data_IF_129972766064
#
_entry.id   IF_129972766064
#
_cell.length_a   1.000
_cell.length_b   1.000
_cell.length_c   1.000
_cell.angle_alpha   90.00
_cell.angle_beta   90.00
_cell.angle_gamma   90.00
#
_symmetry.space_group_name_H-M   'P 1'
#
loop_
_entity.id
_entity.type
_entity.pdbx_description
1 polymer ?
#
# COMPACT_ATOMS: atom_id res chain seq x y z
N UNK A 1 -17.23 20.16 12.94
CA UNK A 1 -18.06 19.29 12.25
C UNK A 1 -17.38 18.42 12.97
N UNK A 2 -16.29 17.19 13.95
CA UNK A 2 -15.79 16.39 13.88
C UNK A 2 -16.85 15.60 15.01
N UNK A 3 -16.56 16.81 16.28
CA UNK A 3 -17.63 16.23 17.17
C UNK A 3 -19.08 16.64 17.15
N UNK A 4 -19.48 16.82 16.02
CA UNK A 4 -20.98 16.42 16.01
C UNK A 4 -21.44 15.20 15.13
N UNK A 5 -20.17 14.99 14.25
CA UNK A 5 -20.19 13.24 14.24
C UNK A 5 -19.77 12.50 14.82
N UNK A 6 -19.34 12.31 15.66
CA UNK A 6 -18.76 11.63 17.14
C UNK A 6 -20.08 11.36 17.71
N UNK A 7 -20.78 12.33 17.88
CA UNK A 7 -21.99 12.72 19.17
C UNK A 7 -23.29 12.37 18.38
N UNK A 8 -23.05 12.04 17.41
CA UNK A 8 -24.14 11.40 16.28
C UNK A 8 -24.00 9.64 16.48
N UNK A 9 -23.07 9.56 16.52
CA UNK A 9 -22.50 7.99 16.31
C UNK A 9 -22.57 7.58 17.67
N UNK A 10 -22.81 7.95 18.58
CA UNK A 10 -23.06 7.87 20.13
C UNK A 10 -24.43 7.39 20.52
N UNK A 11 -24.95 8.45 19.98
CA UNK A 11 -26.77 8.73 19.92
C UNK A 11 -27.18 7.93 19.24
N UNK A 12 -26.70 7.13 18.25
CA UNK A 12 -27.01 6.17 17.03
C UNK A 12 -26.99 4.80 17.76
N UNK A 13 -26.26 4.52 18.85
CA UNK A 13 -26.29 3.98 19.98
C UNK A 13 -27.74 3.57 20.83
N UNK A 14 -28.03 4.83 21.34
CA UNK A 14 -29.73 4.26 22.17
C UNK A 14 -30.63 4.04 21.42
N UNK A 15 -30.45 3.98 19.91
CA UNK A 15 -32.11 3.15 19.33
C UNK A 15 -31.75 2.27 19.27
N UNK A 16 -32.77 1.18 19.44
CA UNK A 16 -33.39 -0.44 19.29
C UNK A 16 -32.47 -0.39 17.92
N UNK A 17 -31.54 -1.66 18.20
CA UNK A 17 -30.85 -2.51 17.15
C UNK A 17 -32.62 -3.57 16.82
N UNK A 18 -32.55 -3.73 15.63
CA UNK A 18 -32.51 -4.66 14.49
C UNK A 18 -32.30 -5.79 14.65
N UNK A 19 -31.18 -5.64 14.67
CA UNK A 19 -29.59 -6.77 15.07
C UNK A 19 -29.75 -7.10 16.26
N UNK A 20 -30.17 -8.28 16.80
CA UNK A 20 -29.75 -8.83 18.24
C UNK A 20 -28.79 -9.37 18.52
N UNK A 21 -27.82 -9.88 17.78
CA UNK A 21 -26.67 -10.60 18.18
C UNK A 21 -25.68 -9.56 17.90
N UNK A 22 -25.48 -8.34 18.19
CA UNK A 22 -24.37 -7.33 18.54
C UNK A 22 -24.11 -6.98 19.44
N UNK A 23 -22.88 -7.18 19.80
CA UNK A 23 -22.47 -6.28 21.33
C UNK A 23 -22.23 -4.84 20.50
N UNK A 24 -22.81 -4.03 20.93
CA UNK A 24 -22.66 -2.45 20.80
C UNK A 24 -20.82 -1.87 21.41
N UNK A 25 -20.49 -2.42 22.24
CA UNK A 25 -19.24 -2.46 23.02
C UNK A 25 -17.78 -2.13 21.88
N UNK A 26 -17.96 -2.59 21.30
CA UNK A 26 -17.11 -2.71 19.99
C UNK A 26 -16.95 -1.88 19.02
N UNK A 27 -18.40 -1.70 18.39
CA UNK A 27 -18.55 0.18 18.41
C UNK A 27 -18.20 1.11 19.07
N UNK A 28 -18.89 1.13 20.18
CA UNK A 28 -18.40 2.40 20.57
C UNK A 28 -17.04 2.53 21.42
N UNK A 29 -16.79 1.29 21.66
CA UNK A 29 -14.69 1.73 21.60
C UNK A 29 -14.22 2.01 20.90
N UNK A 30 -14.98 1.60 19.73
CA UNK A 30 -13.92 2.03 17.99
C UNK A 30 -14.42 3.49 18.00
N UNK A 31 -15.36 4.18 18.18
CA UNK A 31 -16.09 5.22 18.14
C UNK A 31 -14.96 6.88 19.26
N UNK A 32 -14.90 5.90 20.61
CA UNK A 32 -14.08 6.73 21.35
C UNK A 32 -12.44 6.25 21.36
N UNK A 33 -12.08 5.19 20.68
CA UNK A 33 -10.96 5.26 20.42
C UNK A 33 -10.25 5.95 19.02
N UNK A 34 -11.20 6.82 18.23
CA UNK A 34 -11.05 7.48 17.15
C UNK A 34 -11.27 9.26 17.77
N UNK A 35 -11.76 9.29 19.01
CA UNK A 35 -12.43 10.52 19.43
C UNK A 35 -10.79 10.92 20.18
N UNK A 36 -10.03 10.09 21.12
CA UNK A 36 -9.06 9.98 21.85
C UNK A 36 -7.68 10.05 21.04
N UNK A 37 -7.78 9.25 19.70
CA UNK A 37 -6.52 10.21 18.78
C UNK A 37 -6.87 11.36 18.46
N UNK A 38 -8.05 11.67 18.10
CA UNK A 38 -8.11 13.27 17.65
C UNK A 38 -8.03 13.74 18.88
N UNK A 39 -8.68 14.02 19.95
CA UNK A 39 -7.64 14.93 21.08
C UNK A 39 -6.22 15.43 21.32
N UNK A 40 -5.68 13.61 21.15
CA UNK A 40 -4.41 13.63 21.12
C UNK A 40 -3.50 14.29 19.97
N UNK A 41 -3.97 14.37 19.08
CA UNK A 41 -3.67 15.29 17.52
C UNK A 41 -3.75 16.82 17.78
N UNK A 42 -5.10 16.96 18.69
CA UNK A 42 -5.70 18.53 18.87
C UNK A 42 -4.54 18.92 19.44
N UNK A 43 -3.51 18.19 20.60
CA UNK A 43 -3.27 18.99 22.15
C UNK A 43 -1.35 18.54 21.55
N UNK A 44 -1.71 17.61 20.84
CA UNK A 44 -0.08 17.19 19.93
C UNK A 44 0.40 18.59 18.94
N UNK A 45 -0.47 19.18 18.18
CA UNK A 45 -0.09 19.10 17.13
C UNK A 45 -0.77 21.13 17.03
N UNK A 46 0.40 22.24 16.70
CA UNK A 46 0.31 23.35 16.81
C UNK A 46 -0.44 24.03 15.86
N UNK A 47 -0.20 23.34 14.54
CA UNK A 47 -0.53 24.04 13.17
C UNK A 47 -2.10 23.63 12.61
N UNK A 48 -2.72 24.49 12.22
CA UNK A 48 -4.09 24.87 12.71
C UNK A 48 -4.64 24.20 11.23
N UNK A 49 -4.02 24.56 9.70
CA UNK A 49 -4.23 23.74 8.87
C UNK A 49 -4.27 22.02 8.73
N UNK A 50 -3.09 21.62 9.62
CA UNK A 50 -3.22 20.20 9.45
C UNK A 50 -3.92 19.68 10.40
N UNK A 51 -4.46 20.06 11.49
CA UNK A 51 -5.46 19.75 12.44
C UNK A 51 -7.20 19.67 11.62
N UNK A 52 -7.06 20.39 11.09
CA UNK A 52 -8.54 21.09 9.83
C UNK A 52 -8.90 19.90 8.79
N UNK A 53 -7.30 19.48 8.35
CA UNK A 53 -7.57 18.19 7.73
C UNK A 53 -7.62 17.09 8.46
N UNK A 54 -7.09 17.09 9.75
CA UNK A 54 -7.18 15.81 10.33
C UNK A 54 -8.35 15.24 10.66
N UNK A 55 -9.22 16.73 11.51
CA UNK A 55 -10.59 16.30 12.10
C UNK A 55 -11.79 16.25 10.50
N UNK A 56 -11.13 16.90 9.45
CA UNK A 56 -12.11 16.24 8.24
C UNK A 56 -12.07 14.99 7.92
N UNK A 57 -10.84 14.47 8.05
CA UNK A 57 -10.64 13.33 7.53
C UNK A 57 -11.20 12.13 9.07
N UNK A 58 -11.37 12.36 9.89
CA UNK A 58 -11.79 11.57 10.84
C UNK A 58 -13.48 11.51 11.05
N UNK A 59 -14.08 12.95 10.33
CA UNK A 59 -15.88 13.30 10.20
C UNK A 59 -16.07 12.25 9.37
N UNK A 60 -15.14 11.89 8.42
CA UNK A 60 -15.92 11.09 6.87
C UNK A 60 -15.25 10.07 7.51
N UNK A 61 -14.83 9.27 7.75
CA UNK A 61 -14.71 8.34 8.61
C UNK A 61 -15.80 7.78 9.84
N UNK A 62 -16.31 8.81 10.30
CA UNK A 62 -17.45 8.83 11.37
C UNK A 62 -18.30 8.77 10.24
N UNK A 63 -19.04 9.57 9.58
CA UNK A 63 -19.90 9.38 8.59
C UNK A 63 -20.20 8.20 7.85
N UNK A 64 -19.08 7.47 7.46
CA UNK A 64 -19.07 6.06 6.60
C UNK A 64 -19.66 4.73 8.01
N UNK A 65 -19.07 5.25 9.43
CA UNK A 65 -18.89 4.02 10.15
C UNK A 65 -20.75 4.32 10.80
N UNK A 66 -21.34 5.79 10.67
CA UNK A 66 -22.71 5.79 11.09
C UNK A 66 -23.65 4.99 9.54
N UNK A 67 -23.17 5.29 8.51
CA UNK A 67 -23.41 4.89 7.50
C UNK A 67 -23.88 3.10 7.63
N UNK A 68 -22.92 2.58 7.61
CA UNK A 68 -22.62 1.44 8.43
C UNK A 68 -23.09 1.01 9.27
N UNK A 69 -23.29 1.48 10.25
CA UNK A 69 -24.24 0.94 11.36
C UNK A 69 -25.97 0.81 11.31
N UNK A 70 -25.79 2.11 10.78
CA UNK A 70 -27.40 2.39 10.09
C UNK A 70 -28.22 1.57 9.49
N UNK A 71 -27.32 0.75 8.38
CA UNK A 71 -27.77 -0.03 7.17
C UNK A 71 -27.68 -1.68 7.45
N UNK A 72 -26.77 -1.83 8.41
CA UNK A 72 -26.99 -2.95 9.05
C UNK A 72 -27.57 -3.00 10.51
N UNK A 73 -27.33 -2.80 11.76
CA UNK A 73 -27.65 -3.25 12.65
C UNK A 73 -28.99 -2.27 13.29
N UNK A 74 -29.13 -1.31 13.07
CA UNK A 74 -30.23 -0.51 13.28
C UNK A 74 -31.76 -0.17 12.21
N UNK A 75 -31.72 -0.60 10.96
CA UNK A 75 -32.40 -0.94 9.88
C UNK A 75 -32.75 -2.14 9.27
N UNK A 76 -31.62 -2.64 9.23
CA UNK A 76 -31.41 -4.03 8.81
C UNK A 76 -31.66 -4.34 7.40
N UNK A 77 -31.35 -2.88 6.57
CA UNK A 77 -31.88 -3.39 5.31
C UNK A 77 -30.96 -3.59 4.26
N UNK A 78 -29.47 -3.98 4.84
CA UNK A 78 -28.31 -4.57 3.93
C UNK A 78 -28.51 -6.07 4.65
N UNK A 79 -27.96 -6.79 3.74
CA UNK A 79 -27.94 -8.78 3.84
C UNK A 79 -27.10 -8.91 5.30
N UNK A 80 -28.04 -9.85 6.32
CA UNK A 80 -27.03 -9.96 7.35
C UNK A 80 -25.70 -10.97 6.57
N UNK A 81 -25.77 -11.75 5.74
CA UNK A 81 -25.31 -12.69 5.35
C UNK A 81 -23.81 -11.89 4.77
N UNK A 82 -24.27 -10.63 3.65
CA UNK A 82 -23.40 -10.16 3.06
C UNK A 82 -22.73 -8.90 3.76
N UNK A 83 -23.32 -8.69 4.14
CA UNK A 83 -23.10 -7.29 4.96
C UNK A 83 -23.10 -7.25 7.23
N UNK A 84 -22.10 -8.13 7.57
CA UNK A 84 -21.69 -7.76 8.80
C UNK A 84 -21.81 -6.68 9.35
N UNK A 85 -22.53 -6.44 10.67
CA UNK A 85 -22.32 -4.97 11.75
C UNK A 85 -20.86 -4.31 11.49
N UNK A 86 -20.45 -3.60 12.06
CA UNK A 86 -19.29 -3.08 12.56
C UNK A 86 -18.19 -3.41 13.67
N UNK A 87 -19.64 -3.54 15.09
CA UNK A 87 -19.56 -4.54 15.89
C UNK A 87 -18.96 -5.83 15.94
N UNK A 88 -19.47 -6.96 14.66
CA UNK A 88 -19.13 -8.31 14.72
C UNK A 88 -18.18 -8.01 13.58
N UNK A 89 -17.85 -7.19 12.74
CA UNK A 89 -16.58 -7.42 12.33
C UNK A 89 -15.02 -6.84 13.12
N UNK A 90 -15.52 -5.68 14.08
CA UNK A 90 -14.47 -5.85 15.21
C UNK A 90 -14.01 -6.59 16.19
N UNK A 91 -15.12 -7.34 16.71
CA UNK A 91 -15.18 -8.50 17.71
C UNK A 91 -13.98 -9.54 16.85
N UNK A 92 -14.38 -9.93 15.27
CA UNK A 92 -13.84 -10.94 14.97
C UNK A 92 -12.48 -10.44 14.21
N UNK A 93 -11.76 -9.25 13.82
CA UNK A 93 -10.65 -8.43 14.05
C UNK A 93 -9.74 -8.70 15.01
N UNK A 94 -10.55 -8.47 16.37
CA UNK A 94 -9.73 -9.17 17.83
C UNK A 94 -9.18 -10.30 17.96
N UNK A 95 -10.53 -11.14 17.65
CA UNK A 95 -10.00 -12.68 17.81
C UNK A 95 -9.33 -13.64 16.80
N UNK A 96 -9.20 -12.82 15.56
CA UNK A 96 -8.57 -13.56 14.56
C UNK A 96 -7.45 -12.73 14.24
N UNK A 97 -6.56 -11.79 15.01
CA UNK A 97 -5.51 -10.87 14.78
C UNK A 97 -4.46 -11.87 15.13
N UNK A 98 -4.00 -12.83 15.94
CA UNK A 98 -3.15 -14.03 15.44
C UNK A 98 -3.12 -14.53 14.64
N UNK A 99 -3.96 -14.89 13.87
CA UNK A 99 -3.83 -15.44 12.07
C UNK A 99 -3.67 -14.48 11.01
N UNK A 100 -4.07 -12.83 11.03
CA UNK A 100 -4.53 -12.48 10.35
C UNK A 100 -2.51 -11.61 10.49
N UNK A 101 -1.86 -11.51 11.56
CA UNK A 101 -0.38 -11.28 11.98
C UNK A 101 0.98 -12.18 11.33
N UNK A 102 0.15 -13.89 11.54
CA UNK A 102 1.16 -14.66 10.93
C UNK A 102 0.87 -14.57 9.35
N UNK A 103 -0.59 -14.18 8.74
CA UNK A 103 -0.71 -13.93 7.38
C UNK A 103 -0.02 -12.72 7.36
N UNK A 104 0.24 -11.98 7.49
CA UNK A 104 1.13 -10.25 7.26
C UNK A 104 2.84 -10.98 7.15
N UNK A 105 3.00 -12.13 8.20
CA UNK A 105 4.78 -12.49 7.87
C UNK A 105 4.85 -13.32 7.18
N UNK A 106 4.07 -14.12 6.52
CA UNK A 106 3.98 -14.86 4.68
C UNK A 106 3.94 -13.67 4.01
N UNK A 107 3.17 -12.62 4.15
CA UNK A 107 2.79 -12.11 2.69
C UNK A 107 4.20 -11.08 2.52
N UNK A 108 4.58 -10.67 3.79
CA UNK A 108 5.94 -10.03 3.75
C UNK A 108 7.28 -10.41 3.34
N UNK A 109 7.43 -11.98 3.66
CA UNK A 109 8.41 -12.47 3.15
C UNK A 109 8.32 -12.34 1.55
N UNK A 110 7.13 -12.83 0.69
CA UNK A 110 6.68 -12.93 -0.87
C UNK A 110 7.11 -11.78 -1.12
N UNK A 111 6.53 -10.37 -0.51
CA UNK A 111 6.56 -8.99 -0.58
C UNK A 111 7.92 -8.25 -0.92
N UNK A 112 9.05 -8.74 0.18
CA UNK A 112 10.28 -8.28 0.17
C UNK A 112 11.24 -8.48 -0.70
N UNK A 113 11.17 -10.13 -0.75
CA UNK A 113 11.92 -10.91 -2.23
C UNK A 113 11.52 -10.35 -3.22
N UNK A 114 10.48 -10.45 -3.96
CA UNK A 114 10.23 -9.75 -5.03
C UNK A 114 10.76 -8.46 -5.16
N UNK A 115 10.05 -7.48 -4.33
CA UNK A 115 10.13 -6.01 -4.47
C UNK A 115 11.50 -5.64 -4.29
N UNK A 116 12.41 -6.10 -3.59
CA UNK A 116 14.20 -5.94 -3.11
C UNK A 116 14.52 -6.34 -4.52
N UNK A 117 14.38 -7.48 -5.34
CA UNK A 117 15.05 -7.96 -6.02
C UNK A 117 14.48 -7.06 -7.47
N UNK A 118 13.44 -6.35 -7.49
CA UNK A 118 13.24 -5.52 -8.56
C UNK A 118 13.94 -4.19 -8.58
N UNK A 119 13.78 -3.52 -6.95
CA UNK A 119 14.88 -2.69 -6.57
C UNK A 119 16.29 -2.88 -7.09
N UNK A 120 16.96 -3.70 -6.79
CA UNK A 120 18.35 -4.65 -6.74
C UNK A 120 18.38 -4.58 -8.80
N UNK A 121 17.73 -5.23 -9.36
CA UNK A 121 17.76 -5.07 -10.60
C UNK A 121 17.71 -3.89 -11.63
N UNK A 122 16.66 -3.11 -11.33
CA UNK A 122 16.16 -2.16 -12.15
C UNK A 122 16.46 -1.06 -11.94
N UNK A 123 17.34 -0.46 -10.54
CA UNK A 123 18.13 0.23 -10.58
C UNK A 123 19.31 0.69 -11.64
N UNK A 124 20.27 -0.96 -11.35
CA UNK A 124 21.35 -0.83 -12.00
C UNK A 124 21.04 -0.82 -13.53
N UNK A 125 20.40 -1.55 -14.22
CA UNK A 125 20.53 -1.40 -15.06
C UNK A 125 19.57 0.45 -16.03
N UNK A 126 18.85 0.89 -15.38
CA UNK A 126 18.56 2.37 -15.37
C UNK A 126 18.94 3.07 -15.79
N UNK A 127 20.19 3.21 -14.78
CA UNK A 127 21.40 4.00 -13.97
C UNK A 127 22.33 3.66 -15.67
N UNK A 128 23.07 2.75 -16.02
CA UNK A 128 23.72 2.41 -17.39
C UNK A 128 23.02 2.57 -18.56
N UNK A 129 21.79 2.24 -18.60
CA UNK A 129 21.08 2.85 -19.85
C UNK A 129 20.33 4.25 -19.89
N UNK A 130 20.15 4.75 -18.90
CA UNK A 130 19.49 6.20 -19.02
C UNK A 130 21.34 6.97 -19.06
N UNK A 131 22.39 6.61 -18.79
CA UNK A 131 23.60 7.41 -19.05
C UNK A 131 23.96 7.27 -20.41
N UNK A 132 23.71 5.85 -21.15
CA UNK A 132 24.36 6.04 -22.56
C UNK A 132 22.86 6.43 -23.27
N UNK A 133 23.50 7.81 -24.23
CA UNK A 133 22.28 8.05 -25.10
C UNK A 133 22.05 7.15 -26.28
N UNK A 134 22.86 5.77 -26.38
CA UNK A 134 22.28 5.19 -27.37
C UNK A 134 21.88 3.97 -26.96
N UNK A 135 21.69 3.57 -26.19
CA UNK A 135 21.15 2.31 -25.28
C UNK A 135 19.92 3.14 -24.37
N UNK A 136 19.68 4.46 -24.30
CA UNK A 136 18.09 5.39 -23.97
C UNK A 136 17.53 5.18 -25.04
N UNK A 137 17.96 5.32 -26.20
CA UNK A 137 17.10 5.44 -27.28
C UNK A 137 16.37 4.40 -27.96
N UNK A 138 17.34 3.36 -27.76
CA UNK A 138 16.77 1.42 -28.24
C UNK A 138 15.91 1.17 -27.07
N UNK A 139 15.85 1.43 -26.08
CA UNK A 139 15.69 0.63 -25.06
C UNK A 139 13.88 1.28 -24.77
N UNK A 140 14.40 2.93 -24.62
CA UNK A 140 13.27 3.47 -24.35
C UNK A 140 11.97 3.49 -25.51
N UNK A 141 11.62 3.28 -26.15
CA UNK A 141 10.58 2.75 -27.29
C UNK A 141 9.79 1.54 -26.26
N UNK A 142 10.85 0.55 -26.29
CA UNK A 142 10.54 -0.62 -25.59
C UNK A 142 9.48 -0.71 -24.05
N UNK A 143 10.12 0.29 -23.82
CA UNK A 143 9.36 0.54 -22.18
C UNK A 143 8.16 0.79 -22.40
N UNK A 144 7.77 1.37 -23.33
CA UNK A 144 6.62 1.87 -23.64
C UNK A 144 5.49 1.05 -24.17
N UNK A 145 6.07 -0.17 -24.43
CA UNK A 145 5.41 -1.33 -25.28
C UNK A 145 5.23 -2.39 -24.08
N UNK A 146 5.98 -2.37 -22.97
CA UNK A 146 6.46 -3.63 -22.65
C UNK A 146 5.75 -2.67 -20.43
N UNK A 147 5.97 -1.75 -20.28
CA UNK A 147 5.66 -1.16 -19.09
C UNK A 147 4.35 -1.35 -19.05
N UNK A 148 3.22 -1.23 -19.86
CA UNK A 148 2.17 -0.89 -19.79
C UNK A 148 1.10 -2.25 -19.49
N UNK A 149 1.53 -3.62 -19.98
CA UNK A 149 1.01 -4.80 -19.78
C UNK A 149 0.63 -4.99 -18.33
N UNK A 150 -0.39 -5.36 -18.24
CA UNK A 150 -0.51 -5.44 -16.53
C UNK A 150 0.07 -6.64 -16.15
N UNK A 151 0.56 -6.74 -14.95
CA UNK A 151 1.71 -8.00 -14.50
C UNK A 151 1.09 -9.21 -13.55
N UNK A 152 -0.57 -8.77 -13.60
CA UNK A 152 -1.34 -9.45 -13.35
C UNK A 152 -1.35 -10.96 -13.99
N UNK A 153 -1.55 -10.68 -15.42
CA UNK A 153 -1.55 -11.71 -16.70
C UNK A 153 -0.50 -12.80 -17.18
N UNK A 154 0.62 -12.71 -16.17
CA UNK A 154 1.74 -13.21 -16.50
C UNK A 154 1.06 -14.60 -14.78
N UNK A 155 0.52 -13.88 -14.05
CA UNK A 155 0.14 -15.29 -12.79
C UNK A 155 0.10 -16.63 -13.34
N UNK A 156 -1.07 -17.19 -14.20
CA UNK A 156 -1.26 -18.13 -14.89
C UNK A 156 -0.21 -19.21 -15.25
N UNK A 157 1.27 -18.24 -16.04
CA UNK A 157 2.07 -18.53 -16.67
C UNK A 157 2.94 -18.63 -16.01
N UNK A 158 3.29 -17.92 -14.72
CA UNK A 158 4.50 -18.09 -13.75
C UNK A 158 4.29 -19.20 -12.75
N UNK A 159 2.80 -19.74 -12.79
CA UNK A 159 2.57 -20.95 -11.75
C UNK A 159 2.73 -22.22 -12.79
N UNK A 160 2.55 -21.94 -13.77
CA UNK A 160 2.89 -22.83 -14.99
C UNK A 160 3.87 -23.38 -14.72
N UNK A 161 5.21 -22.44 -14.85
CA UNK A 161 6.84 -22.88 -15.43
C UNK A 161 7.45 -22.59 -14.09
N UNK A 162 7.17 -21.94 -12.98
CA UNK A 162 7.92 -21.60 -12.19
C UNK A 162 7.66 -23.00 -10.83
N UNK A 163 8.73 -23.46 -10.32
CA UNK A 163 8.56 -24.88 -9.74
C UNK A 163 7.97 -24.76 -8.94
N UNK A 164 7.31 -23.68 -7.68
CA UNK A 164 7.05 -23.11 -6.57
C UNK A 164 6.09 -21.93 -6.89
N UNK A 165 4.99 -22.30 -5.66
CA UNK A 165 3.95 -20.76 -5.94
C UNK A 165 5.01 -19.81 -5.18
N UNK A 166 5.56 -20.21 -4.41
CA UNK A 166 6.56 -18.78 -3.95
C UNK A 166 7.23 -18.24 -4.37
N UNK A 167 7.77 -19.04 -5.61
CA UNK A 167 9.10 -18.89 -6.63
C UNK A 167 7.74 -17.95 -7.89
N UNK A 168 6.75 -18.28 -8.37
CA UNK A 168 5.56 -17.90 -8.98
C UNK A 168 5.27 -16.03 -8.47
N UNK A 169 4.84 -15.79 -7.34
CA UNK A 169 4.42 -14.66 -6.54
C UNK A 169 5.47 -13.93 -6.49
N UNK A 170 6.30 -14.25 -6.06
CA UNK A 170 7.83 -13.30 -5.80
C UNK A 170 8.55 -12.78 -7.56
N UNK A 171 8.23 -13.68 -8.72
CA UNK A 171 7.96 -13.23 -10.08
C UNK A 171 7.59 -12.27 -10.23
N UNK A 172 6.01 -12.24 -9.61
CA UNK A 172 4.91 -11.63 -10.21
C UNK A 172 4.95 -10.08 -9.68
N UNK A 173 5.74 -10.44 -7.92
CA UNK A 173 5.81 -9.43 -7.56
C UNK A 173 7.23 -8.13 -8.11
N UNK A 174 7.91 -9.05 -8.20
CA UNK A 174 9.18 -8.07 -9.25
C UNK A 174 9.04 -7.40 -10.59
N UNK A 175 8.23 -8.68 -11.20
CA UNK A 175 7.43 -7.83 -12.29
C UNK A 175 7.00 -6.37 -12.70
N UNK A 176 5.99 -6.58 -11.59
CA UNK A 176 4.74 -5.61 -11.07
C UNK A 176 5.67 -4.02 -10.35
N UNK A 177 7.17 -4.55 -9.76
CA UNK A 177 7.90 -3.34 -8.89
C UNK A 177 8.94 -3.09 -9.94
N UNK A 178 9.34 -3.68 -11.16
CA UNK A 178 10.52 -3.28 -11.99
C UNK A 178 10.35 -2.70 -12.81
N UNK A 179 9.03 -3.00 -13.55
CA UNK A 179 8.69 -1.26 -14.61
C UNK A 179 8.27 -0.24 -14.14
N UNK A 180 8.00 0.04 -13.04
CA UNK A 180 7.75 1.73 -12.51
C UNK A 180 8.80 1.78 -11.86
N UNK A 181 9.94 1.17 -10.78
CA UNK A 181 11.23 1.37 -11.01
C UNK A 181 11.90 1.77 -12.24
N UNK A 182 12.03 1.13 -12.74
CA UNK A 182 13.16 0.66 -13.68
C UNK A 182 13.18 2.32 -14.52
N UNK A 183 11.43 2.27 -15.36
CA UNK A 183 11.28 3.78 -16.10
C UNK A 183 11.37 5.16 -15.73
N UNK A 184 10.91 5.02 -14.31
CA UNK A 184 11.54 6.29 -13.09
C UNK A 184 12.85 6.52 -13.17
N UNK A 185 13.94 5.60 -12.89
CA UNK A 185 14.99 5.75 -12.80
C UNK A 185 14.76 5.96 -14.15
N UNK A 186 15.14 5.15 -15.42
CA UNK A 186 15.71 5.62 -16.68
C UNK A 186 15.46 7.45 -17.14
N UNK A 187 14.20 7.40 -16.70
CA UNK A 187 14.01 9.09 -17.52
C UNK A 187 14.66 10.11 -16.27
N UNK A 188 14.68 9.70 -15.19
CA UNK A 188 15.28 10.47 -13.67
C UNK A 188 17.04 10.27 -14.56
N UNK A 189 17.46 9.89 -14.68
CA UNK A 189 18.71 9.90 -15.43
C UNK A 189 19.18 10.68 -16.58
N UNK A 190 18.21 10.60 -17.01
CA UNK A 190 18.28 11.30 -18.77
C UNK A 190 17.80 12.39 -18.69
N UNK A 191 17.05 13.09 -17.86
CA UNK A 191 16.42 14.22 -17.65
C UNK A 191 17.61 15.08 -16.15
N UNK A 192 18.66 14.38 -16.34
CA UNK A 192 19.58 15.13 -14.94
C UNK A 192 19.63 16.69 -15.78
N UNK A 193 19.92 17.44 -14.84
CA UNK A 193 20.65 18.75 -15.90
C UNK A 193 22.19 18.82 -15.99
N UNK A 194 22.10 19.33 -17.58
CA UNK A 194 22.98 19.23 -18.33
C UNK A 194 24.22 19.86 -17.89
N UNK A 195 24.12 20.91 -16.61
CA UNK A 195 25.10 22.00 -16.41
C UNK A 195 25.57 21.12 -15.11
N UNK A 196 24.59 20.45 -14.31
CA UNK A 196 25.78 19.42 -13.51
C UNK A 196 26.62 18.53 -13.97
N UNK A 197 26.23 18.14 -15.63
CA UNK A 197 27.32 16.69 -15.64
C UNK A 197 28.49 17.57 -16.43
N UNK A 198 27.95 18.80 -17.38
CA UNK A 198 29.53 19.62 -17.87
C UNK A 198 30.03 20.09 -16.78
N UNK A 199 29.50 20.55 -15.46
CA UNK A 199 30.71 21.20 -14.28
C UNK A 199 31.39 19.57 -13.84
N UNK A 200 30.77 18.35 -13.86
CA UNK A 200 31.71 17.26 -13.15
C UNK A 200 33.00 17.16 -14.54
N UNK A 201 32.20 16.99 -15.51
CA UNK A 201 33.37 16.84 -16.62
C UNK A 201 34.47 18.02 -16.39
N UNK A 202 34.27 19.29 -16.47
CA UNK A 202 35.29 20.27 -16.18
C UNK A 202 36.18 20.07 -15.06
N UNK A 203 35.50 19.30 -14.15
CA UNK A 203 36.83 18.38 -13.13
C UNK A 203 37.38 16.98 -12.95
N UNK A 204 37.37 16.81 -14.70
CA UNK A 204 37.89 15.69 -15.35
C UNK A 204 37.14 14.11 -14.03
N UNK A 205 36.24 13.85 -13.78
CA UNK A 205 35.21 12.94 -12.65
C UNK A 205 35.05 11.86 -14.05
N UNK A 206 35.90 10.57 -13.35
CA UNK A 206 35.82 9.37 -14.04
C UNK A 206 34.52 9.17 -14.45
N UNK A 207 34.48 8.29 -15.63
CA UNK A 207 32.53 7.73 -15.78
C UNK A 207 31.88 6.70 -14.60
N UNK A 208 33.32 6.19 -13.68
CA UNK A 208 32.26 5.24 -12.51
C UNK A 208 31.94 6.14 -11.47
N UNK A 209 32.45 7.33 -11.00
CA UNK A 209 32.48 8.27 -9.97
C UNK A 209 31.36 9.46 -11.08
N UNK A 210 30.95 9.26 -11.83
CA UNK A 210 29.99 10.13 -12.39
C UNK A 210 28.65 9.78 -12.19
N UNK A 211 28.70 8.27 -12.42
CA UNK A 211 27.68 7.17 -12.08
C UNK A 211 26.93 7.11 -10.72
N UNK A 212 27.63 6.86 -9.98
CA UNK A 212 27.75 6.85 -8.63
C UNK A 212 27.48 7.98 -7.89
N UNK A 213 28.83 9.28 -8.17
CA UNK A 213 28.87 10.52 -7.22
C UNK A 213 28.03 11.40 -7.67
N UNK A 214 27.65 11.47 -8.95
CA UNK A 214 26.76 12.61 -9.52
C UNK A 214 25.39 12.48 -10.24
N UNK A 215 25.34 11.26 -10.68
CA UNK A 215 24.04 10.78 -11.35
C UNK A 215 23.12 10.53 -10.62
N UNK A 216 23.55 9.46 -9.71
CA UNK A 216 22.81 8.50 -9.08
C UNK A 216 22.35 9.57 -7.99
N UNK A 217 22.68 10.33 -6.98
CA UNK A 217 22.17 11.19 -6.42
C UNK A 217 21.04 12.15 -6.93
N UNK A 218 21.81 12.87 -7.82
CA UNK A 218 20.49 13.82 -8.48
C UNK A 218 19.66 13.08 -9.15
N UNK A 219 19.43 11.75 -9.51
CA UNK A 219 18.56 11.08 -9.85
C UNK A 219 17.86 10.49 -9.15
N UNK A 220 17.73 10.70 -7.28
CA UNK A 220 17.20 9.72 -6.32
C UNK A 220 16.11 9.80 -6.18
N UNK A 221 15.52 11.25 -6.30
CA UNK A 221 13.94 11.79 -6.46
C UNK A 221 13.31 10.66 -7.35
N UNK A 222 14.02 10.28 -8.46
CA UNK A 222 13.14 9.43 -9.54
C UNK A 222 13.10 7.99 -8.95
N UNK A 223 14.30 7.82 -8.88
CA UNK A 223 14.12 6.41 -8.33
C UNK A 223 13.37 6.32 -6.99
N UNK A 224 13.15 7.07 -6.10
CA UNK A 224 12.29 6.95 -4.90
C UNK A 224 10.24 7.16 -5.29
N UNK A 225 10.64 8.49 -6.13
CA UNK A 225 9.04 8.31 -7.02
C UNK A 225 8.69 6.96 -7.58
N UNK A 226 9.32 5.89 -8.27
CA UNK A 226 9.35 4.48 -9.05
C UNK A 226 9.51 3.69 -7.85
N UNK A 227 9.97 3.97 -7.12
CA UNK A 227 10.15 2.65 -5.71
C UNK A 227 8.38 3.00 -4.99
N UNK A 228 8.18 4.12 -4.78
CA UNK A 228 7.05 4.12 -4.51
C UNK A 228 6.09 3.27 -5.15
N UNK A 229 6.03 4.02 -6.08
CA UNK A 229 4.78 3.34 -7.36
C UNK A 229 4.55 1.71 -7.19
N UNK A 230 5.96 1.37 -7.38
CA UNK A 230 6.76 -0.13 -7.44
C UNK A 230 5.96 -0.68 -6.41
N UNK A 231 6.26 -0.29 -4.98
CA UNK A 231 5.66 -0.85 -3.38
C UNK A 231 4.00 -1.09 -3.63
N UNK A 232 3.35 0.04 -3.70
CA UNK A 232 1.91 -0.47 -4.25
C UNK A 232 1.34 -1.32 -5.35
N UNK A 233 2.25 -1.14 -6.86
CA UNK A 233 1.93 -2.42 -7.30
C UNK A 233 1.97 -3.66 -6.68
N UNK A 234 3.26 -3.87 -5.95
CA UNK A 234 3.82 -5.05 -5.14
C UNK A 234 2.64 -5.64 -4.30
N UNK A 235 1.61 -4.20 -3.60
CA UNK A 235 0.69 -5.28 -2.78
C UNK A 235 -0.03 -5.65 -3.74
N UNK A 236 -0.52 -5.17 -4.89
CA UNK A 236 -1.72 -5.45 -5.95
C UNK A 236 -1.41 -6.85 -6.04
N UNK A 237 -0.30 -7.28 -6.60
CA UNK A 237 0.03 -8.26 -7.28
C UNK A 237 -0.03 -9.23 -6.14
N UNK A 238 0.77 -8.77 -4.69
CA UNK A 238 1.10 -10.11 -4.05
C UNK A 238 -0.31 -10.42 -3.52
N UNK A 239 -1.34 -10.09 -3.37
CA UNK A 239 -2.76 -10.04 -3.07
C UNK A 239 -3.54 -10.92 -3.86
N UNK A 240 -3.49 -10.37 -4.96
CA UNK A 240 -3.77 -11.48 -6.10
C UNK A 240 -3.23 -12.90 -6.35
N UNK A 241 -2.10 -12.74 -6.47
CA UNK A 241 -1.33 -14.08 -6.10
C UNK A 241 -1.50 -14.77 -5.40
N UNK A 242 -1.70 -14.56 -3.77
CA UNK A 242 -2.20 -15.26 -3.15
C UNK A 242 -3.34 -15.70 -3.24
N UNK A 243 -4.58 -15.12 -3.86
CA UNK A 243 -5.56 -15.63 -3.80
C UNK A 243 -5.85 -16.87 -4.81
N UNK A 244 -4.88 -16.77 -5.85
CA UNK A 244 -4.84 -18.08 -6.96
C UNK A 244 -4.29 -19.29 -6.34
N UNK A 245 -3.26 -18.99 -5.56
CA UNK A 245 -2.86 -20.74 -5.28
C UNK A 245 -2.19 -20.43 -3.83
N UNK A 246 -1.73 -19.84 -3.15
CA UNK A 246 -1.14 -19.51 -1.66
C UNK A 246 -2.06 -20.41 -0.94
N UNK A 247 -1.36 -20.67 0.15
CA UNK A 247 -1.25 -22.01 1.42
C UNK A 247 -1.46 -20.99 2.72
N UNK A 248 -1.18 -19.63 2.87
CA UNK A 248 -0.74 -18.80 3.77
C UNK A 248 -0.78 -17.27 3.01
N UNK A 249 -1.11 -16.26 3.78
CA UNK A 249 -0.86 -14.92 3.58
C UNK A 249 -2.73 -14.58 3.77
N UNK A 250 -2.08 -13.11 3.66
CA UNK A 250 -3.49 -11.84 3.50
C UNK A 250 -4.27 -12.34 2.28
N UNK A 251 -4.09 -12.44 1.48
CA UNK A 251 -4.84 -12.24 0.42
C UNK A 251 -5.36 -13.75 -0.01
N UNK A 252 -4.62 -14.80 1.03
CA UNK A 252 -4.90 -16.44 0.89
C UNK A 252 -6.42 -16.25 2.00
N UNK A 253 -6.53 -15.83 2.97
CA UNK A 253 -7.05 -15.22 4.22
C UNK A 253 -8.16 -14.88 3.71
N UNK A 254 -8.42 -13.87 3.34
CA UNK A 254 -9.35 -13.71 2.10
C UNK A 254 -10.19 -14.30 1.08
N UNK A 255 -9.32 -14.82 0.48
CA UNK A 255 -9.66 -16.08 -0.13
C UNK A 255 -10.41 -17.14 0.23
N UNK A 256 -9.40 -18.00 1.40
CA UNK A 256 -10.52 -19.19 2.07
C UNK A 256 -11.54 -19.22 2.62
N UNK A 257 -11.78 -17.70 3.25
CA UNK A 257 -13.05 -17.20 3.70
C UNK A 257 -14.09 -16.99 2.70
N UNK A 258 -13.55 -16.23 1.49
CA UNK A 258 -14.07 -15.92 0.54
C UNK A 258 -15.28 -17.34 -0.13
N UNK A 259 -14.04 -18.41 -0.21
CA UNK A 259 -14.68 -20.26 -0.66
C UNK A 259 -15.47 -20.12 -0.08
N UNK A 260 -15.49 -20.27 1.20
CA UNK A 260 -16.60 -21.07 2.43
C UNK A 260 -17.94 -19.46 2.68
N UNK A 261 -17.90 -18.39 1.22
CA UNK A 261 -19.19 -17.92 1.56
C UNK A 261 -19.20 -17.14 3.35
N UNK A 262 -17.75 -16.68 4.17
CA UNK A 262 -18.03 -16.11 5.39
C UNK A 262 -17.48 -14.75 5.19
N UNK A 263 -18.77 -14.03 5.03
CA UNK A 263 -18.15 -12.46 4.26
C UNK A 263 -17.34 -11.53 6.00
N UNK A 264 -18.13 -12.32 7.21
CA UNK A 264 -17.75 -11.24 8.11
C UNK A 264 -16.21 -11.38 8.32
N UNK A 265 -15.63 -12.63 8.05
CA UNK A 265 -14.00 -12.57 8.16
C UNK A 265 -13.30 -12.51 6.91
N UNK A 266 -14.05 -12.19 5.18
CA UNK A 266 -13.85 -11.48 4.66
C UNK A 266 -13.37 -9.85 4.42
N UNK A 267 -14.77 -9.62 5.08
CA UNK A 267 -14.20 -8.09 5.16
C UNK A 267 -13.06 -7.35 6.51
N UNK A 268 -13.13 -8.74 7.22
CA UNK A 268 -12.19 -8.42 8.23
C UNK A 268 -10.86 -8.30 7.40
N UNK A 269 -10.49 -9.43 7.23
CA UNK A 269 -9.19 -9.32 6.03
C UNK A 269 -8.93 -8.68 4.82
N UNK A 270 -9.83 -7.68 4.35
CA UNK A 270 -9.74 -7.00 3.79
C UNK A 270 -9.40 -5.35 4.41
N UNK A 271 -10.25 -5.25 5.36
CA UNK A 271 -9.70 -4.10 6.50
C UNK A 271 -8.85 -3.89 6.80
N UNK A 272 -8.13 -4.93 7.50
CA UNK A 272 -6.45 -5.52 8.06
C UNK A 272 -5.45 -5.25 6.73
N UNK A 273 -5.87 -5.95 5.57
CA UNK A 273 -4.82 -5.21 4.48
C UNK A 273 -4.79 -3.80 4.24
N UNK A 274 -5.99 -3.17 4.54
CA UNK A 274 -6.16 -2.14 4.48
C UNK A 274 -4.81 -1.45 5.32
N UNK A 275 -4.98 -1.29 6.46
CA UNK A 275 -3.97 -0.83 7.70
C UNK A 275 -2.77 -1.67 7.51
N UNK A 276 -2.11 -3.11 6.88
CA UNK A 276 -0.97 -2.82 6.81
C UNK A 276 -0.25 -2.42 5.66
N UNK A 277 -1.21 -2.11 4.45
CA UNK A 277 -0.60 -1.28 3.04
C UNK A 277 -0.52 0.02 3.62
N UNK A 278 -1.52 0.81 4.45
CA UNK A 278 -1.54 2.04 4.77
C UNK A 278 -0.13 2.59 5.85
N UNK A 279 0.19 1.32 6.57
CA UNK A 279 1.03 1.29 7.67
C UNK A 279 2.37 0.86 6.76
N UNK A 280 2.69 -0.07 5.89
CA UNK A 280 4.07 0.09 5.07
C UNK A 280 4.57 1.59 4.33
N UNK A 281 3.11 2.17 3.59
CA UNK A 281 3.37 3.02 3.10
C UNK A 281 3.99 4.66 4.02
N UNK A 282 3.15 4.33 5.19
CA UNK A 282 3.56 5.62 5.45
C UNK A 282 5.17 5.48 6.60
N UNK A 283 5.24 4.18 6.51
CA UNK A 283 6.83 3.89 6.74
C UNK A 283 7.62 4.26 5.63
N UNK A 284 7.04 3.59 4.29
CA UNK A 284 8.15 4.51 3.17
C UNK A 284 8.37 5.78 3.23
N UNK A 285 7.10 6.44 3.37
CA UNK A 285 7.02 8.16 3.38
C UNK A 285 7.59 9.00 3.96
N UNK A 286 7.97 8.41 5.38
CA UNK A 286 9.00 8.65 6.20
C UNK A 286 10.42 8.58 5.80
N UNK A 287 10.96 7.10 5.02
CA UNK A 287 12.18 6.59 4.89
C UNK A 287 12.29 7.71 3.42
N UNK A 288 11.33 7.77 2.61
CA UNK A 288 11.69 8.90 1.21
C UNK A 288 11.95 10.12 2.07
N UNK A 289 11.00 11.09 2.84
CA UNK A 289 11.55 12.10 3.60
C UNK A 289 12.54 12.29 4.37
N UNK A 290 13.27 11.04 4.59
CA UNK A 290 14.57 10.96 5.29
C UNK A 290 16.01 10.88 4.27
N UNK A 291 15.64 10.36 3.36
CA UNK A 291 16.32 10.43 1.97
C UNK A 291 16.70 11.30 1.25
N UNK A 292 15.62 12.13 0.96
CA UNK A 292 15.84 13.61 0.23
C UNK A 292 15.73 14.73 0.98
N UNK A 293 16.05 14.74 2.42
CA UNK A 293 16.38 15.72 3.53
C UNK A 293 16.88 16.85 2.79
N UNK A 294 18.10 16.46 1.72
CA UNK A 294 18.92 17.70 0.82
C UNK A 294 18.08 18.47 0.34
N UNK A 295 16.70 18.14 -0.24
CA UNK A 295 16.28 18.58 -1.85
C UNK A 295 15.05 19.83 -0.58
N UNK A 296 15.41 20.70 0.23
CA UNK A 296 14.61 21.67 0.65
C UNK A 296 14.66 22.91 -0.24
#
# INVERSE_FOLDING_TARGET
MTNAFFLAALVLELFPSKRADVNAWYYIGLVLALEVLYILNLLLKKDNEKLQTVGDVIAIVYGILIVWEILTTKTDLADKFLFPSPSNVLALLISELPELLKGTLSSFQLLFAGYLLALALAIPLALVIGWKKRLYKAVNPLTKVLGPIPPIVYIPYAIAILPTFKAASIFIIFIGAFWPVFINTLNGVFNVDKRIIDSAKALNVNEGAMLFQVILPATLPSIISGATIGLVMSFILLTAAEMIGATSGLGWYVKYFSDFADYPRVIVGIIFIGFVVTGVTFLFDKLERCLLRWRK
#
